data_IF_582187602960
#
_entry.id   IF_582187602960
#
_cell.length_a   1.000
_cell.length_b   1.000
_cell.length_c   1.000
_cell.angle_alpha   90.00
_cell.angle_beta   90.00
_cell.angle_gamma   90.00
#
_symmetry.space_group_name_H-M   'P 1'
#
loop_
_entity.id
_entity.type
_entity.pdbx_description
1 polymer ?
#
# COMPACT_ATOMS: atom_id res chain seq x y z
N UNK A 1 26.98 -57.89 63.39
CA UNK A 1 25.55 -57.68 62.15
C UNK A 1 24.72 -56.21 62.58
N UNK A 2 24.94 -55.00 62.18
CA UNK A 2 23.56 -54.20 62.39
C UNK A 2 23.27 -53.81 61.05
N UNK A 3 22.07 -54.20 60.45
CA UNK A 3 21.66 -53.49 58.95
C UNK A 3 21.35 -51.83 59.36
N UNK A 4 22.32 -50.99 58.38
CA UNK A 4 21.31 -49.72 58.07
C UNK A 4 20.63 -49.42 56.73
N UNK A 5 19.59 -49.20 57.00
CA UNK A 5 18.21 -49.06 55.89
C UNK A 5 18.62 -47.67 55.47
N UNK A 6 18.67 -47.08 54.18
CA UNK A 6 18.66 -46.26 53.65
C UNK A 6 17.07 -45.74 52.42
N UNK A 7 16.76 -45.12 53.28
CA UNK A 7 15.21 -44.72 52.84
C UNK A 7 15.55 -43.48 51.80
N UNK A 8 15.79 -43.58 50.09
CA UNK A 8 15.78 -42.53 49.29
C UNK A 8 14.30 -42.28 49.40
N UNK A 9 13.81 -41.18 49.92
CA UNK A 9 12.63 -40.05 49.56
C UNK A 9 12.81 -39.71 47.67
N UNK A 10 11.67 -40.20 47.49
CA UNK A 10 11.60 -39.72 45.88
C UNK A 10 10.27 -38.67 45.59
N UNK A 11 11.05 -37.30 45.46
CA UNK A 11 10.09 -35.93 45.62
C UNK A 11 10.35 -36.18 43.97
N UNK A 12 8.90 -36.09 43.86
CA UNK A 12 8.55 -36.16 42.18
C UNK A 12 8.04 -34.82 41.94
N UNK A 13 8.70 -33.54 41.63
CA UNK A 13 8.66 -32.17 41.22
C UNK A 13 7.25 -32.41 40.43
N UNK A 14 6.33 -32.03 40.13
CA UNK A 14 5.28 -31.83 39.02
C UNK A 14 5.51 -30.36 37.97
N UNK A 15 6.39 -30.52 37.72
CA UNK A 15 7.05 -29.42 36.29
C UNK A 15 5.89 -29.37 35.48
N UNK A 16 4.86 -28.60 35.57
CA UNK A 16 3.78 -27.76 35.27
C UNK A 16 4.54 -27.20 33.77
N UNK A 17 4.28 -27.44 32.58
CA UNK A 17 4.48 -26.82 31.36
C UNK A 17 3.97 -25.57 31.29
N UNK A 18 5.01 -24.50 31.75
CA UNK A 18 4.50 -23.14 31.31
C UNK A 18 3.82 -22.82 30.10
N UNK A 19 2.24 -22.68 29.76
CA UNK A 19 1.71 -22.88 28.32
C UNK A 19 2.33 -21.23 28.20
N UNK A 20 3.46 -21.40 26.89
CA UNK A 20 4.13 -20.03 26.30
C UNK A 20 2.44 -19.58 25.39
N UNK A 21 1.91 -18.80 25.99
CA UNK A 21 0.79 -18.43 24.89
C UNK A 21 1.31 -17.83 23.95
N UNK A 22 0.51 -17.78 22.45
CA UNK A 22 1.01 -17.44 21.41
C UNK A 22 1.12 -15.77 21.51
N UNK A 23 1.67 -15.47 20.52
CA UNK A 23 1.81 -14.20 20.54
C UNK A 23 1.08 -13.55 20.51
N UNK A 24 0.84 -12.56 21.45
CA UNK A 24 -0.59 -11.74 21.02
C UNK A 24 -0.87 -11.37 19.35
N UNK A 25 -1.00 -11.52 18.92
CA UNK A 25 -0.89 -11.32 17.19
C UNK A 25 -1.73 -9.41 16.97
N UNK A 26 -1.27 -8.21 16.95
CA UNK A 26 -1.65 -7.17 16.82
C UNK A 26 -2.77 -6.91 15.89
N UNK A 27 -3.12 -6.15 15.89
CA UNK A 27 -4.18 -5.56 14.83
C UNK A 27 -3.70 -5.29 13.49
N UNK A 28 -2.49 -4.68 13.51
CA UNK A 28 -2.17 -4.63 11.87
C UNK A 28 -1.02 -5.85 11.05
N UNK A 29 -0.71 -6.49 11.89
CA UNK A 29 -0.55 -7.81 11.79
C UNK A 29 -1.16 -8.54 10.93
N UNK A 30 -3.08 -8.73 12.02
CA UNK A 30 -4.24 -9.55 11.03
C UNK A 30 -4.43 -9.29 10.41
N UNK A 31 -4.37 -7.49 9.62
CA UNK A 31 -4.67 -7.31 8.65
C UNK A 31 -3.80 -7.45 6.87
N UNK A 32 -2.10 -7.03 7.59
CA UNK A 32 -1.64 -7.66 6.57
C UNK A 32 -1.25 -9.05 6.41
N UNK A 33 -1.78 -9.95 7.26
CA UNK A 33 -2.20 -11.52 6.95
C UNK A 33 -3.72 -11.72 5.87
N UNK A 34 -4.24 -10.86 6.09
CA UNK A 34 -5.86 -10.63 5.60
C UNK A 34 -5.24 -10.05 4.03
N UNK A 35 -4.86 -8.95 4.43
CA UNK A 35 -4.56 -8.81 2.84
C UNK A 35 -3.48 -9.88 1.80
N UNK A 36 -2.84 -10.49 2.37
CA UNK A 36 -2.18 -11.81 1.90
C UNK A 36 -2.71 -13.28 1.57
N UNK A 37 -3.83 -12.77 2.14
CA UNK A 37 -5.11 -13.80 2.00
C UNK A 37 -6.11 -13.31 0.97
N UNK A 38 -6.61 -12.63 1.14
CA UNK A 38 -7.32 -11.69 -0.43
C UNK A 38 -6.81 -11.40 -1.33
N UNK A 39 -5.84 -11.36 -2.07
CA UNK A 39 -5.17 -10.53 -2.64
C UNK A 39 -5.60 -11.11 -4.10
N UNK A 40 -5.99 -12.63 -4.25
CA UNK A 40 -6.58 -12.74 -5.49
C UNK A 40 -7.97 -12.55 -5.91
N UNK A 41 -8.56 -12.02 -4.83
CA UNK A 41 -10.09 -11.33 -5.05
C UNK A 41 -10.44 -10.34 -5.87
N UNK A 42 -11.51 -10.28 -6.22
CA UNK A 42 -11.86 -8.76 -7.17
C UNK A 42 -11.58 -7.47 -6.24
N UNK A 43 -10.65 -6.27 -6.83
CA UNK A 43 -10.30 -4.96 -6.13
C UNK A 43 -11.63 -4.50 -4.70
N UNK A 44 -12.54 -4.72 -5.22
CA UNK A 44 -13.44 -3.68 -4.19
C UNK A 44 -13.93 -4.59 -3.07
N UNK A 45 -13.72 -5.98 -3.14
CA UNK A 45 -13.57 -7.02 -2.25
C UNK A 45 -12.05 -7.28 -1.67
N UNK A 46 -11.21 -6.49 -2.16
CA UNK A 46 -10.51 -6.79 -1.13
C UNK A 46 -10.37 -5.73 -0.33
N UNK A 47 -10.63 -4.24 -0.72
CA UNK A 47 -10.70 -2.86 -0.38
C UNK A 47 -11.88 -3.20 1.00
N UNK A 48 -12.75 -3.78 0.39
CA UNK A 48 -14.23 -3.86 1.43
C UNK A 48 -13.95 -5.01 2.90
N UNK A 49 -13.06 -6.11 2.53
CA UNK A 49 -12.63 -7.25 3.80
C UNK A 49 -11.98 -5.97 4.70
N UNK A 50 -10.48 -5.55 3.89
CA UNK A 50 -9.51 -4.91 4.82
C UNK A 50 -10.28 -3.73 5.80
N UNK A 51 -11.13 -2.72 4.80
CA UNK A 51 -11.88 -1.47 5.83
C UNK A 51 -12.39 -1.87 6.86
N UNK A 52 -13.59 -2.94 6.73
CA UNK A 52 -14.26 -3.70 7.75
C UNK A 52 -13.90 -4.47 8.69
N UNK A 53 -12.49 -5.70 8.30
CA UNK A 53 -11.65 -5.66 9.55
C UNK A 53 -10.76 -4.58 10.73
N UNK A 54 -10.62 -3.62 9.66
CA UNK A 54 -10.01 -2.40 10.56
C UNK A 54 -11.25 -1.94 11.55
N UNK A 55 -12.06 -1.51 11.03
CA UNK A 55 -13.39 -1.19 11.79
C UNK A 55 -14.16 -1.91 13.10
N UNK A 56 -13.76 -3.20 12.61
CA UNK A 56 -14.15 -4.64 13.61
C UNK A 56 -13.30 -4.03 14.98
N UNK A 57 -11.84 -3.45 14.35
CA UNK A 57 -11.02 -3.75 15.64
C UNK A 57 -11.25 -2.09 16.61
N UNK A 58 -12.05 -1.10 15.62
CA UNK A 58 -11.28 0.37 16.30
C UNK A 58 -12.98 0.71 15.92
N UNK A 59 -14.23 -0.25 16.34
CA UNK A 59 -15.46 0.50 15.99
C UNK A 59 -15.77 1.78 16.46
N UNK A 60 -15.24 2.11 17.83
CA UNK A 60 -15.33 3.80 18.61
C UNK A 60 -14.67 4.57 17.96
N UNK A 61 -14.97 6.00 18.15
CA UNK A 61 -14.13 7.22 17.93
C UNK A 61 -12.79 7.60 19.26
N UNK A 62 -11.28 7.35 19.11
CA UNK A 62 -10.83 7.23 19.88
C UNK A 62 -10.78 7.66 21.21
N UNK A 63 -11.00 7.11 22.30
CA UNK A 63 -11.22 8.45 23.60
C UNK A 63 -9.74 8.89 23.54
N UNK A 64 -9.62 10.29 23.62
CA UNK A 64 -8.46 10.88 23.24
C UNK A 64 -7.43 10.70 24.89
N UNK A 65 -7.09 9.33 25.38
CA UNK A 65 -6.29 9.22 26.26
C UNK A 65 -5.23 8.31 26.65
N UNK A 66 -5.25 7.20 25.80
CA UNK A 66 -4.53 6.26 25.98
C UNK A 66 -3.56 6.10 24.81
N UNK A 67 -2.23 6.53 24.95
CA UNK A 67 -1.15 6.52 24.12
C UNK A 67 -0.68 5.12 22.95
N UNK A 68 -0.18 4.06 24.22
CA UNK A 68 -0.39 2.82 23.89
C UNK A 68 -1.60 2.12 22.79
N UNK A 69 -3.01 2.57 22.69
CA UNK A 69 -3.72 2.17 21.81
C UNK A 69 -4.03 2.86 20.72
N UNK A 70 -3.89 4.53 21.08
CA UNK A 70 -3.39 4.89 19.82
C UNK A 70 -2.40 4.63 18.89
N UNK A 71 -1.09 4.12 19.50
CA UNK A 71 -0.22 3.50 18.90
C UNK A 71 -0.48 2.66 17.81
N UNK A 72 -1.25 1.29 18.28
CA UNK A 72 -1.62 0.21 17.59
C UNK A 72 -2.75 0.75 16.80
N UNK A 73 -3.76 1.57 16.86
CA UNK A 73 -4.54 1.93 15.85
C UNK A 73 -3.89 2.67 14.78
N UNK A 74 -3.04 3.60 15.33
CA UNK A 74 -2.12 4.32 14.00
C UNK A 74 -0.99 3.43 13.02
N UNK A 75 -0.83 2.27 13.69
CA UNK A 75 0.00 1.52 13.09
C UNK A 75 -1.09 -0.26 11.95
N UNK A 76 -2.33 -0.15 12.90
CA UNK A 76 -3.43 -0.94 11.52
C UNK A 76 -3.94 0.11 10.81
N UNK A 77 -4.10 1.73 10.76
CA UNK A 77 -4.31 2.40 10.14
C UNK A 77 -3.79 2.72 8.75
N UNK A 78 -2.10 2.95 9.23
CA UNK A 78 -1.07 2.65 8.24
C UNK A 78 -1.20 1.32 7.49
N UNK A 79 -1.40 0.18 7.96
CA UNK A 79 -1.39 -1.21 7.32
C UNK A 79 -2.58 -1.34 6.28
N UNK A 80 -3.68 -0.81 6.79
CA UNK A 80 -5.22 -1.09 6.27
C UNK A 80 -5.20 0.04 5.15
N UNK A 81 -4.90 1.90 5.12
CA UNK A 81 -4.95 2.53 4.18
C UNK A 81 -3.95 2.09 2.88
N UNK A 82 -2.52 1.43 3.68
CA UNK A 82 -1.47 0.71 2.02
C UNK A 82 -2.20 -0.19 1.23
N UNK A 83 -2.67 -1.15 1.94
CA UNK A 83 -3.71 -2.50 0.77
C UNK A 83 -4.62 -2.08 0.43
N UNK A 84 -6.11 -1.17 1.60
CA UNK A 84 -6.93 -1.05 0.47
C UNK A 84 -6.80 0.85 0.11
N UNK A 85 -6.21 1.41 0.30
CA UNK A 85 -5.88 2.52 -0.64
C UNK A 85 -6.87 3.27 -0.10
N UNK A 86 -8.02 2.71 1.09
CA UNK A 86 -9.17 3.78 1.66
C UNK A 86 -9.03 5.45 1.91
N UNK A 87 -9.26 6.19 1.40
CA UNK A 87 -8.93 7.24 1.95
C UNK A 87 -9.45 7.99 3.10
N UNK A 88 -10.25 7.15 3.51
CA UNK A 88 -11.01 8.09 5.34
C UNK A 88 -9.86 7.41 6.28
N UNK A 89 -9.85 5.62 5.94
CA UNK A 89 -8.81 5.90 6.66
C UNK A 89 -7.50 5.77 6.86
N UNK A 90 -7.04 6.65 5.62
CA UNK A 90 -5.40 7.12 5.56
C UNK A 90 -5.22 8.88 6.05
N UNK A 91 -6.76 9.52 5.87
CA UNK A 91 -7.07 10.69 6.57
C UNK A 91 -7.06 10.35 8.47
N UNK A 92 -7.56 9.16 9.05
CA UNK A 92 -8.05 8.99 10.16
C UNK A 92 -5.85 8.44 10.65
N UNK A 93 -5.07 7.98 9.72
CA UNK A 93 -3.72 7.66 9.79
C UNK A 93 -2.94 8.70 10.11
N UNK A 94 -3.16 10.02 9.58
CA UNK A 94 -3.17 11.34 9.62
C UNK A 94 -3.23 12.20 10.92
N UNK A 95 -4.77 11.80 11.42
CA UNK A 95 -5.00 12.22 12.74
C UNK A 95 -4.78 11.88 13.60
N UNK A 96 -4.27 10.48 13.84
CA UNK A 96 -3.91 9.83 14.62
C UNK A 96 -2.00 9.93 14.79
N UNK A 97 -1.45 10.38 13.56
CA UNK A 97 0.46 10.74 13.70
C UNK A 97 -0.11 11.85 14.38
N UNK A 98 -0.57 13.14 13.96
CA UNK A 98 -0.67 14.57 14.65
C UNK A 98 -1.17 14.05 16.25
N UNK A 99 -2.16 13.36 17.04
CA UNK A 99 -1.63 12.80 18.06
C UNK A 99 -0.43 12.57 18.98
N UNK A 100 0.16 11.71 17.91
CA UNK A 100 1.36 11.14 18.44
C UNK A 100 2.47 12.15 18.45
N UNK A 101 2.08 12.79 17.47
CA UNK A 101 3.53 14.18 17.47
C UNK A 101 3.62 14.96 18.63
N UNK A 102 1.83 15.84 18.91
CA UNK A 102 1.93 16.34 20.14
C UNK A 102 2.42 15.87 21.21
N UNK A 103 2.56 14.65 21.50
CA UNK A 103 3.32 13.77 22.44
C UNK A 103 4.39 13.57 22.35
N UNK A 104 5.16 14.07 21.24
CA UNK A 104 6.49 13.50 21.06
C UNK A 104 7.10 12.54 20.90
N UNK A 105 5.64 11.22 20.77
CA UNK A 105 6.28 9.56 20.32
C UNK A 105 5.96 9.53 19.00
N UNK A 106 5.47 10.30 18.33
CA UNK A 106 6.22 10.04 16.70
C UNK A 106 7.24 9.90 16.24
N UNK A 107 7.38 9.19 15.12
CA UNK A 107 8.91 8.96 14.66
C UNK A 107 8.46 9.92 13.29
N UNK A 108 10.39 9.82 12.31
CA UNK A 108 10.68 10.39 11.50
C UNK A 108 9.64 9.06 9.99
N UNK A 109 9.62 7.80 10.54
CA UNK A 109 9.36 7.00 9.55
C UNK A 109 7.73 6.91 9.62
N UNK A 110 6.96 7.18 10.99
CA UNK A 110 5.92 7.35 10.96
C UNK A 110 4.93 8.67 10.24
N UNK A 111 5.55 9.54 9.91
CA UNK A 111 5.75 10.75 9.03
C UNK A 111 5.85 10.12 7.50
N UNK A 112 6.46 9.50 7.05
CA UNK A 112 6.91 9.22 5.87
C UNK A 112 5.92 8.00 5.54
N UNK A 113 5.49 7.39 6.71
CA UNK A 113 3.94 6.29 6.77
C UNK A 113 2.69 6.80 6.05
N UNK A 114 2.08 7.78 7.00
CA UNK A 114 1.44 8.67 6.58
C UNK A 114 1.37 9.42 5.16
N UNK A 115 2.30 10.20 5.10
CA UNK A 115 2.91 10.67 3.86
C UNK A 115 2.59 9.73 2.24
N UNK A 116 3.15 8.53 2.55
CA UNK A 116 3.12 7.69 1.67
C UNK A 116 1.53 6.93 1.34
N UNK A 117 0.67 6.77 2.39
CA UNK A 117 -0.95 6.02 2.56
C UNK A 117 -1.83 7.48 2.22
N UNK A 118 -1.28 8.53 2.21
CA UNK A 118 -1.84 9.35 1.77
C UNK A 118 -1.81 9.88 -0.02
N UNK A 119 -0.61 9.66 -0.34
CA UNK A 119 -0.31 9.41 -1.57
C UNK A 119 -1.08 8.28 -2.50
N UNK A 120 -0.98 7.31 -2.24
CA UNK A 120 -1.48 5.41 -2.37
C UNK A 120 -2.91 5.83 -2.29
N UNK A 121 -3.61 6.47 -1.78
CA UNK A 121 -5.14 6.76 -1.60
C UNK A 121 -6.01 8.28 -2.33
N UNK A 122 -4.60 8.62 -3.13
CA UNK A 122 -4.60 9.87 -4.07
C UNK A 122 -4.77 11.18 -3.09
N UNK A 123 -4.89 11.33 -1.79
CA UNK A 123 -5.55 12.46 -1.42
C UNK A 123 -3.73 13.19 -1.35
N UNK A 124 -3.73 13.72 -2.90
CA UNK A 124 -2.61 14.34 -3.17
C UNK A 124 -2.23 15.72 -2.73
N UNK A 125 -3.49 16.09 -2.89
CA UNK A 125 -3.48 17.85 -1.95
C UNK A 125 -3.20 17.79 -0.52
N UNK A 126 -3.78 16.75 0.10
CA UNK A 126 -3.58 17.02 1.43
C UNK A 126 -2.15 16.48 1.74
N UNK A 127 -1.87 15.13 1.03
CA UNK A 127 -0.47 15.17 1.11
C UNK A 127 0.81 15.95 1.24
N UNK A 128 0.64 16.61 0.27
CA UNK A 128 1.43 17.87 0.09
C UNK A 128 0.69 18.64 1.29
N UNK A 129 -0.22 19.62 1.56
CA UNK A 129 -0.07 20.20 2.91
C UNK A 129 0.19 19.04 3.98
N UNK A 130 0.10 18.12 4.39
CA UNK A 130 0.67 17.68 5.25
C UNK A 130 2.35 17.26 5.50
N UNK A 131 2.78 17.44 4.35
CA UNK A 131 4.41 17.13 4.21
C UNK A 131 4.61 18.79 4.60
N UNK A 132 4.21 20.24 4.37
CA UNK A 132 4.51 21.23 4.62
C UNK A 132 4.66 21.39 6.08
N UNK A 133 3.44 21.28 6.34
CA UNK A 133 3.04 21.19 8.04
C UNK A 133 4.41 20.60 8.60
N UNK A 134 4.33 19.38 8.65
CA UNK A 134 5.48 18.67 9.15
C UNK A 134 7.09 19.00 8.78
N UNK A 135 7.37 19.86 7.93
CA UNK A 135 8.91 20.61 7.82
C UNK A 135 9.54 19.56 6.59
N UNK A 136 8.74 18.91 6.20
CA UNK A 136 8.92 18.30 5.02
C UNK A 136 8.87 18.43 3.31
N UNK A 137 10.16 18.27 2.15
CA UNK A 137 9.74 18.63 1.06
C UNK A 137 8.89 17.69 0.59
N UNK A 138 8.07 18.88 0.06
CA UNK A 138 6.98 17.40 -0.76
C UNK A 138 7.17 17.59 -2.44
N UNK A 139 7.47 16.65 -2.75
CA UNK A 139 7.84 16.00 -4.14
C UNK A 139 6.55 15.41 -4.90
N UNK A 140 5.12 16.16 -4.65
CA UNK A 140 3.79 15.95 -4.74
C UNK A 140 3.80 17.13 -5.80
N UNK A 141 3.59 17.03 -7.34
CA UNK A 141 3.41 17.98 -7.98
C UNK A 141 2.26 18.50 -8.10
N UNK A 142 1.12 19.57 -8.39
CA UNK A 142 -0.22 19.80 -8.90
C UNK A 142 -1.04 19.05 -9.56
N UNK A 143 -1.84 18.72 -8.96
CA UNK A 143 -2.86 17.41 -10.03
C UNK A 143 -4.08 17.94 -11.01
N UNK A 144 -3.87 17.86 -11.72
CA UNK A 144 -5.13 18.43 -12.73
C UNK A 144 -5.80 17.49 -13.59
N UNK A 145 -7.61 17.56 -13.31
CA UNK A 145 -8.83 16.14 -13.73
C UNK A 145 -8.70 16.98 -15.45
N UNK A 146 -8.29 15.90 -15.99
CA UNK A 146 -8.13 16.06 -17.86
C UNK A 146 -8.98 15.36 -18.27
N UNK A 147 -10.10 14.55 -17.15
CA UNK A 147 -10.82 13.36 -17.60
C UNK A 147 -12.25 14.21 -18.16
N UNK A 148 -12.50 15.22 -18.07
CA UNK A 148 -14.29 15.88 -18.27
C UNK A 148 -15.19 15.45 -17.69
N UNK A 149 -15.93 14.94 -18.21
CA UNK A 149 -17.28 14.74 -17.89
C UNK A 149 -17.10 12.68 -17.47
N UNK A 150 -15.95 11.98 -17.72
CA UNK A 150 -15.88 10.90 -17.92
C UNK A 150 -15.13 10.34 -16.64
N UNK A 151 -15.67 10.46 -15.41
CA UNK A 151 -15.51 10.24 -13.79
C UNK A 151 -15.39 8.75 -13.34
N UNK A 152 -15.94 7.84 -13.47
CA UNK A 152 -16.46 6.42 -13.59
C UNK A 152 -15.77 5.69 -14.62
N UNK A 153 -14.69 5.30 -15.32
CA UNK A 153 -13.84 5.13 -16.12
C UNK A 153 -12.71 4.61 -15.69
N UNK A 154 -11.80 3.67 -16.08
CA UNK A 154 -10.27 3.52 -15.70
C UNK A 154 -9.42 4.86 -16.05
N UNK A 155 -8.89 5.07 -15.02
CA UNK A 155 -8.02 6.57 -15.32
C UNK A 155 -6.66 6.21 -15.12
N UNK A 156 -5.34 6.90 -15.71
CA UNK A 156 -4.29 6.87 -15.55
C UNK A 156 -3.56 8.60 -15.38
N UNK A 157 -2.60 8.25 -14.67
CA UNK A 157 -1.47 9.70 -14.00
C UNK A 157 -0.64 9.67 -15.05
N UNK A 158 -0.33 10.94 -15.57
CA UNK A 158 0.58 11.08 -16.55
C UNK A 158 1.42 12.51 -16.02
N UNK A 159 3.23 12.28 -16.24
CA UNK A 159 4.05 13.42 -15.22
C UNK A 159 4.11 13.62 -16.64
N UNK A 160 3.64 15.73 -16.79
CA UNK A 160 3.64 16.32 -17.60
C UNK A 160 4.34 17.88 -17.26
N UNK A 161 5.51 18.12 -17.77
CA UNK A 161 5.79 19.44 -17.32
C UNK A 161 6.06 19.22 -15.44
N UNK A 162 5.67 20.00 -14.81
CA UNK A 162 5.71 19.96 -13.55
C UNK A 162 4.39 19.88 -12.54
N UNK A 163 3.09 19.11 -12.97
CA UNK A 163 2.43 18.67 -12.84
C UNK A 163 1.86 17.04 -13.22
N UNK A 164 0.86 16.87 -12.45
CA UNK A 164 0.07 15.24 -12.43
C UNK A 164 -1.00 15.40 -13.78
N UNK A 165 -0.91 15.02 -14.23
CA UNK A 165 -2.94 14.82 -15.65
C UNK A 165 -3.41 13.56 -15.41
N UNK A 166 -4.69 13.62 -14.87
CA UNK A 166 -5.30 12.58 -14.61
C UNK A 166 -6.17 12.39 -15.94
N UNK A 167 -5.91 11.22 -16.68
CA UNK A 167 -6.23 11.47 -17.85
C UNK A 167 -7.26 9.51 -18.43
N UNK A 168 -8.39 9.67 -18.82
CA UNK A 168 -9.30 8.71 -19.08
C UNK A 168 -8.53 7.66 -19.94
N UNK A 169 -8.61 6.93 -20.08
CA UNK A 169 -8.11 5.26 -20.77
C UNK A 169 -9.02 5.13 -22.08
N UNK A 170 -8.89 5.13 -23.28
CA UNK A 170 -9.37 4.84 -24.49
C UNK A 170 -9.98 3.65 -24.22
N UNK A 171 -11.15 3.33 -24.56
CA UNK A 171 -12.27 2.13 -24.71
C UNK A 171 -11.63 1.14 -25.65
N UNK A 172 -11.24 0.97 -26.72
CA UNK A 172 -10.36 0.16 -26.95
C UNK A 172 -9.37 -0.51 -26.70
N UNK A 173 -8.49 0.30 -25.88
CA UNK A 173 -7.62 -0.36 -24.93
C UNK A 173 -8.04 -1.61 -24.11
N UNK A 174 -9.20 -0.64 -22.99
CA UNK A 174 -9.57 -1.76 -22.28
C UNK A 174 -10.30 -2.88 -22.49
N UNK A 175 -11.01 -2.64 -23.79
CA UNK A 175 -12.15 -4.27 -24.42
C UNK A 175 -11.38 -5.32 -25.36
N UNK A 176 -9.58 -4.26 -25.81
CA UNK A 176 -9.12 -5.37 -26.40
C UNK A 176 -7.41 -5.29 -26.50
N UNK A 177 -6.98 -4.46 -25.68
CA UNK A 177 -5.94 -3.98 -25.84
C UNK A 177 -5.08 -4.91 -24.53
N UNK A 178 -3.59 -4.62 -24.45
CA UNK A 178 -2.73 -5.62 -23.54
C UNK A 178 -2.37 -4.60 -22.75
N UNK A 179 -2.91 -5.04 -21.50
CA UNK A 179 -2.41 -3.96 -19.77
C UNK A 179 -1.20 -5.10 -19.49
N UNK A 180 -0.41 -3.97 -19.34
CA UNK A 180 1.13 -4.90 -18.51
C UNK A 180 1.43 -3.27 -17.19
N UNK A 181 1.27 -4.39 -16.31
CA UNK A 181 1.51 -4.19 -14.62
C UNK A 181 2.94 -4.45 -14.39
N UNK A 182 3.55 -2.67 -14.39
CA UNK A 182 4.99 -3.03 -14.34
C UNK A 182 5.26 -1.80 -13.42
N UNK A 183 6.93 -1.96 -12.62
CA UNK A 183 7.50 -0.95 -11.95
C UNK A 183 8.50 -0.43 -12.73
N UNK A 184 9.18 0.51 -12.87
CA UNK A 184 10.34 1.39 -13.06
C UNK A 184 11.26 0.60 -12.07
N UNK A 185 11.09 0.21 -10.61
CA UNK A 185 11.87 0.21 -9.97
C UNK A 185 12.35 -1.59 -9.78
N UNK A 186 11.32 -2.55 -10.26
CA UNK A 186 11.26 -4.19 -10.41
C UNK A 186 12.31 -4.43 -11.19
N UNK A 187 13.58 -5.05 -10.60
CA UNK A 187 14.45 -5.76 -11.76
C UNK A 187 13.53 -6.50 -12.58
N UNK A 188 12.71 -7.35 -12.21
CA UNK A 188 11.63 -8.16 -13.38
C UNK A 188 11.37 -7.81 -14.57
N UNK A 189 10.31 -6.06 -14.29
CA UNK A 189 9.87 -5.79 -15.40
C UNK A 189 11.03 -5.36 -16.48
N UNK A 190 12.47 -4.89 -15.56
CA UNK A 190 13.44 -4.30 -16.62
C UNK A 190 13.83 -5.39 -17.73
N UNK A 191 13.81 -6.72 -17.10
CA UNK A 191 14.54 -8.08 -17.97
C UNK A 191 13.24 -8.31 -18.49
N UNK A 192 12.38 -8.10 -18.60
CA UNK A 192 10.87 -8.44 -19.08
C UNK A 192 11.09 -7.51 -20.40
N UNK A 193 11.33 -6.31 -20.05
CA UNK A 193 11.18 -4.97 -20.90
C UNK A 193 12.40 -4.99 -22.10
N UNK A 194 13.56 -5.29 -22.13
CA UNK A 194 14.80 -5.70 -22.44
C UNK A 194 14.66 -7.00 -23.31
N UNK A 195 14.03 -8.04 -22.81
CA UNK A 195 13.72 -9.20 -23.81
C UNK A 195 12.68 -9.23 -25.04
N UNK A 196 11.39 -8.23 -24.56
CA UNK A 196 10.68 -8.21 -25.52
C UNK A 196 10.72 -7.41 -26.76
N UNK A 197 11.76 -6.08 -26.23
CA UNK A 197 12.45 -5.16 -27.15
C UNK A 197 13.36 -6.24 -28.35
N UNK A 198 14.22 -6.87 -27.57
CA UNK A 198 14.97 -7.98 -28.79
C UNK A 198 14.24 -8.90 -29.46
N UNK A 199 13.37 -9.15 -29.12
CA UNK A 199 11.95 -9.95 -29.69
C UNK A 199 11.17 -8.86 -30.80
N UNK A 200 11.38 -9.48 -32.32
CA UNK A 200 10.83 -8.25 -33.36
C UNK A 200 9.53 -8.66 -33.06
N UNK A 201 8.70 -9.97 -32.96
CA UNK A 201 7.58 -10.01 -32.86
C UNK A 201 6.72 -9.78 -31.52
N UNK A 202 7.29 -9.93 -30.34
CA UNK A 202 7.12 -9.82 -29.30
C UNK A 202 6.74 -7.65 -29.36
N UNK A 203 7.87 -7.26 -30.09
CA UNK A 203 7.47 -5.80 -30.04
C UNK A 203 6.84 -5.27 -30.66
N UNK A 204 6.39 -5.96 -31.75
CA UNK A 204 5.20 -5.78 -32.12
C UNK A 204 4.41 -5.84 -32.04
N UNK A 205 3.81 -6.62 -30.98
CA UNK A 205 2.46 -7.13 -30.50
C UNK A 205 2.35 -6.19 -29.94
N UNK A 206 3.48 -6.04 -28.65
CA UNK A 206 2.88 -4.95 -27.41
C UNK A 206 3.42 -3.30 -27.45
N UNK A 207 3.50 -2.72 -29.13
CA UNK A 207 4.04 -1.72 -29.45
C UNK A 207 2.70 -0.89 -29.13
N UNK A 208 1.71 -1.05 -28.77
CA UNK A 208 0.50 -0.29 -28.32
C UNK A 208 0.36 -0.28 -26.67
N UNK A 209 1.00 -1.59 -26.03
CA UNK A 209 0.50 -2.22 -24.65
C UNK A 209 0.05 -1.07 -23.80
N UNK A 210 -0.16 -0.87 -22.80
CA UNK A 210 -0.68 0.00 -21.98
C UNK A 210 0.22 -0.43 -20.40
N UNK A 211 1.56 0.10 -20.47
CA UNK A 211 1.77 -0.32 -19.30
C UNK A 211 1.73 0.62 -18.22
N UNK A 212 1.89 0.09 -16.96
CA UNK A 212 1.03 0.73 -15.73
C UNK A 212 1.58 0.34 -14.58
N UNK A 213 1.95 1.55 -13.70
CA UNK A 213 2.95 1.19 -12.72
C UNK A 213 1.53 1.67 -11.47
N UNK A 214 1.33 0.63 -10.66
CA UNK A 214 0.13 0.14 -9.54
C UNK A 214 0.44 1.09 -8.25
N UNK A 215 -0.72 1.49 -8.03
CA UNK A 215 -0.62 2.59 -6.46
C UNK A 215 0.40 2.03 -5.67
N UNK A 216 1.89 3.30 -5.63
CA UNK A 216 2.65 2.93 -4.63
C UNK A 216 3.18 4.05 -3.54
N UNK A 217 3.24 4.20 -2.44
CA UNK A 217 3.16 5.36 -1.06
C UNK A 217 3.97 6.45 -1.96
N UNK A 218 5.11 6.03 -3.02
CA UNK A 218 6.03 6.96 -3.60
C UNK A 218 5.40 7.24 -5.11
N UNK A 219 5.45 8.13 -5.57
CA UNK A 219 5.56 8.51 -6.75
C UNK A 219 6.44 8.37 -8.31
N UNK A 220 7.59 8.38 -7.55
CA UNK A 220 8.52 7.42 -8.30
C UNK A 220 8.83 8.44 -9.97
N UNK A 221 8.19 9.53 -9.64
CA UNK A 221 8.64 10.62 -11.08
C UNK A 221 9.71 10.42 -11.49
N UNK A 222 10.79 10.46 -11.39
CA UNK A 222 11.89 10.84 -11.97
C UNK A 222 12.68 9.28 -13.19
N UNK A 223 11.96 8.23 -12.06
CA UNK A 223 12.23 6.96 -12.57
C UNK A 223 11.10 6.07 -13.32
N UNK A 224 10.20 7.07 -13.24
CA UNK A 224 8.68 6.58 -14.26
C UNK A 224 10.02 7.85 -16.11
N UNK A 225 10.16 9.07 -15.85
CA UNK A 225 10.45 10.14 -16.56
C UNK A 225 11.91 9.53 -17.26
N UNK A 226 12.73 9.17 -16.77
CA UNK A 226 13.93 8.10 -17.14
C UNK A 226 13.50 6.91 -17.87
N UNK A 227 12.84 6.14 -17.57
CA UNK A 227 11.91 5.22 -17.94
C UNK A 227 11.36 5.71 -19.47
N UNK A 228 10.49 6.37 -19.75
CA UNK A 228 10.06 7.23 -20.67
C UNK A 228 10.56 7.56 -21.88
N UNK A 229 11.86 8.40 -21.24
CA UNK A 229 12.60 8.95 -22.10
C UNK A 229 13.38 7.84 -23.27
N UNK A 230 13.49 6.34 -22.57
CA UNK A 230 14.59 5.75 -22.83
C UNK A 230 13.12 4.07 -23.64
N UNK A 231 12.60 4.15 -23.40
CA UNK A 231 11.40 2.77 -24.01
C UNK A 231 9.91 3.70 -24.43
N UNK A 232 10.51 4.48 -25.77
CA UNK A 232 9.58 4.84 -26.37
C UNK A 232 8.23 4.20 -26.61
N UNK A 233 8.13 2.97 -26.61
CA UNK A 233 7.24 2.36 -26.84
C UNK A 233 6.89 1.26 -25.96
N UNK A 234 7.10 1.78 -24.68
CA UNK A 234 6.90 1.56 -23.04
C UNK A 234 6.90 1.46 -22.78
N UNK A 235 5.95 2.83 -22.62
CA UNK A 235 5.87 4.24 -21.67
C UNK A 235 4.74 4.26 -20.70
N UNK A 236 5.38 4.25 -19.26
CA UNK A 236 4.58 3.88 -18.37
C UNK A 236 3.86 4.95 -18.02
N UNK A 237 2.43 4.53 -17.49
CA UNK A 237 1.29 5.60 -16.68
C UNK A 237 1.61 5.28 -15.75
N UNK A 238 1.15 5.83 -14.70
CA UNK A 238 0.31 5.79 -12.88
C UNK A 238 -0.67 5.24 -12.97
N UNK A 239 -1.21 4.54 -11.97
CA UNK A 239 -3.01 3.93 -12.47
C UNK A 239 -3.45 4.97 -11.42
N UNK A 240 -4.54 5.72 -11.57
CA UNK A 240 -5.31 6.78 -10.79
C UNK A 240 -6.13 5.56 -9.55
N UNK A 241 -6.79 5.07 -9.94
CA UNK A 241 -7.47 4.13 -8.66
C UNK A 241 -7.58 2.60 -8.97
N UNK A 242 -7.25 1.48 -8.76
CA UNK A 242 -7.20 0.23 -9.00
C UNK A 242 -8.91 -0.01 -9.02
N UNK A 243 -9.33 0.07 -7.95
CA UNK A 243 -10.71 -0.12 -8.59
C UNK A 243 -11.21 0.07 -9.32
N UNK A 244 -11.11 1.09 -10.34
CA UNK A 244 -12.07 0.96 -11.85
C UNK A 244 -11.20 -0.23 -12.46
N UNK A 245 -10.03 -0.38 -12.30
CA UNK A 245 -9.58 -1.49 -13.09
C UNK A 245 -10.41 -3.23 -12.56
N UNK A 246 -11.09 -3.32 -12.80
CA UNK A 246 -11.87 -4.70 -11.82
C UNK A 246 -11.29 -6.08 -12.56
N UNK A 247 -10.86 -6.18 -13.87
CA UNK A 247 -10.01 -6.88 -14.49
C UNK A 247 -8.95 -7.64 -13.87
N UNK A 248 -8.01 -6.51 -13.38
CA UNK A 248 -6.69 -6.83 -12.59
C UNK A 248 -6.77 -7.25 -11.17
N UNK A 249 -6.71 -8.41 -10.84
CA UNK A 249 -7.14 -8.91 -9.51
C UNK A 249 -5.54 -8.44 -8.57
N UNK A 250 -4.42 -9.01 -9.48
CA UNK A 250 -3.34 -8.95 -9.06
C UNK A 250 -2.40 -8.03 -9.59
N UNK A 251 -2.00 -7.34 -8.28
CA UNK A 251 -1.15 -5.66 -8.31
C UNK A 251 0.04 -5.90 -8.00
N UNK A 252 0.57 -7.07 -7.95
CA UNK A 252 2.14 -7.44 -7.38
C UNK A 252 3.26 -7.54 -8.30
#
# INVERSE_FOLDING_TARGET
MKYFLIMIGLVTLLIIPEVQSAPVIGPSVKIEQLAGTVRTLPPNIQRQMLVDSYRNFYPEKLGSHDLPETRARFDAAVTTAFYSKDPAISLEAASLYDFLDERHVATERDLHDVVGVLVKSRQFKIARGFSKLHGIESAIPPVLDGRGAATDAPAIIRHVGNSLIIESVDQGMLDSGIVIVASPLCHFTRTASDAIVRDTGLSGDLKDGLWLVPPESGLHLEEIDEWNSTHAKQKMAMVYDWLDWSRITDWS
#
